data_IF_703933945388
#
_entry.id   IF_703933945388
#
_cell.length_a   1.000
_cell.length_b   1.000
_cell.length_c   1.000
_cell.angle_alpha   90.00
_cell.angle_beta   90.00
_cell.angle_gamma   90.00
#
_symmetry.space_group_name_H-M   'P 1'
#
loop_
_entity.id
_entity.type
_entity.pdbx_description
1 polymer ?
#
# COMPACT_ATOMS: atom_id res chain seq x y z
N UNK A 1 -5.66 7.49 19.85
CA UNK A 1 -7.21 6.61 19.47
C UNK A 1 -6.91 5.65 19.07
N UNK A 2 -7.86 5.13 19.44
CA UNK A 2 -7.81 3.11 19.07
C UNK A 2 -6.89 2.95 17.21
N UNK A 3 -7.15 3.28 16.46
CA UNK A 3 -6.64 2.46 15.20
C UNK A 3 -5.79 3.55 14.67
N UNK A 4 -4.55 4.40 15.28
CA UNK A 4 -3.61 5.30 14.21
C UNK A 4 -2.72 4.19 13.55
N UNK A 5 -2.16 4.48 12.58
CA UNK A 5 -0.87 3.31 12.24
C UNK A 5 -0.09 3.35 13.00
N UNK A 6 0.39 2.45 13.09
CA UNK A 6 2.13 2.29 14.24
C UNK A 6 3.12 1.96 13.50
N UNK A 7 3.05 1.21 12.18
CA UNK A 7 3.65 0.33 11.20
C UNK A 7 3.45 0.91 9.48
N UNK A 8 4.50 0.88 8.86
CA UNK A 8 4.31 0.91 7.76
C UNK A 8 5.60 -0.32 6.65
N UNK A 9 4.75 -1.41 6.20
CA UNK A 9 5.67 -2.03 5.64
C UNK A 9 5.78 -1.72 4.07
N UNK A 10 6.74 -1.90 3.81
CA UNK A 10 7.49 -1.71 2.00
C UNK A 10 8.41 -2.83 1.67
N UNK A 11 8.28 -3.45 0.92
CA UNK A 11 9.00 -4.38 0.35
C UNK A 11 9.57 -3.48 -1.29
N UNK A 12 10.57 -3.07 -1.37
CA UNK A 12 11.40 -2.58 -2.86
C UNK A 12 11.55 -3.91 -3.85
N UNK A 13 12.23 -5.16 -3.30
CA UNK A 13 12.62 -5.84 -3.97
C UNK A 13 12.19 -7.41 -3.37
N UNK A 14 12.16 -8.55 -3.69
CA UNK A 14 12.26 -10.14 -3.35
C UNK A 14 12.56 -10.44 -1.63
N UNK A 15 13.51 -9.56 -1.57
CA UNK A 15 14.98 -10.00 -0.25
C UNK A 15 14.77 -9.28 0.81
N UNK A 16 13.89 -8.23 0.76
CA UNK A 16 13.89 -7.09 2.29
C UNK A 16 12.61 -6.59 2.07
N UNK A 17 12.51 -6.09 3.04
CA UNK A 17 11.02 -5.56 4.21
C UNK A 17 11.72 -4.55 5.05
N UNK A 18 11.72 -3.59 4.55
CA UNK A 18 11.31 -2.37 5.54
C UNK A 18 10.47 -1.90 6.46
N UNK A 19 10.72 -2.05 7.70
CA UNK A 19 9.33 -1.86 8.28
C UNK A 19 9.80 -0.64 9.38
N UNK A 20 8.75 0.56 8.95
CA UNK A 20 8.66 1.91 9.64
C UNK A 20 7.97 2.01 10.64
N UNK A 21 8.35 1.94 12.18
CA UNK A 21 7.65 2.46 13.05
C UNK A 21 7.17 3.92 13.32
N UNK A 22 5.78 4.14 12.93
CA UNK A 22 5.68 5.52 12.98
C UNK A 22 4.58 5.60 13.81
N UNK A 23 4.45 5.26 15.05
CA UNK A 23 3.03 4.98 15.90
C UNK A 23 3.06 6.30 17.16
N UNK A 24 4.57 6.76 16.94
CA UNK A 24 4.74 8.05 17.74
C UNK A 24 5.39 8.94 17.02
N UNK A 25 5.58 9.37 15.52
CA UNK A 25 5.60 10.52 14.96
C UNK A 25 4.05 11.22 15.18
N UNK A 26 4.32 12.29 14.78
CA UNK A 26 3.73 13.59 15.03
C UNK A 26 3.25 13.44 13.51
N UNK A 27 4.27 13.76 12.56
CA UNK A 27 4.72 13.73 11.20
C UNK A 27 4.85 12.61 10.81
N UNK A 28 4.82 12.24 9.44
CA UNK A 28 5.47 11.64 8.44
C UNK A 28 6.90 11.88 7.92
N UNK A 29 7.78 11.40 8.19
CA UNK A 29 9.20 12.26 7.39
C UNK A 29 8.95 12.62 6.27
N UNK A 30 9.06 13.77 5.21
CA UNK A 30 9.22 14.34 4.14
C UNK A 30 10.14 13.45 3.39
N UNK A 31 11.11 12.35 3.21
CA UNK A 31 11.34 12.00 2.40
C UNK A 31 10.39 11.12 2.12
N UNK A 32 9.72 10.57 2.94
CA UNK A 32 8.86 9.17 2.72
C UNK A 32 7.60 9.55 1.63
N UNK A 33 6.82 10.65 2.59
CA UNK A 33 5.96 11.56 1.70
C UNK A 33 6.37 11.89 0.10
N UNK A 34 7.76 11.99 -0.14
CA UNK A 34 8.26 12.72 -1.43
C UNK A 34 8.45 11.11 -2.56
N UNK A 35 8.62 10.06 -1.52
CA UNK A 35 8.48 8.95 -2.19
C UNK A 35 7.26 8.16 -2.79
N UNK A 36 6.40 8.57 -1.91
CA UNK A 36 4.65 8.23 -2.72
C UNK A 36 4.38 9.13 -3.30
N UNK A 37 4.97 10.07 -3.58
CA UNK A 37 4.47 11.12 -4.57
C UNK A 37 5.32 11.01 -5.95
N UNK A 38 6.43 10.36 -5.97
CA UNK A 38 6.89 10.49 -6.82
C UNK A 38 6.64 9.66 -8.20
N UNK A 39 6.74 10.14 -9.55
CA UNK A 39 6.04 9.79 -10.63
C UNK A 39 6.50 8.13 -10.88
N UNK A 40 7.77 8.07 -10.70
CA UNK A 40 8.27 6.63 -10.94
C UNK A 40 8.04 5.76 -9.87
N UNK A 41 7.25 5.67 -8.83
CA UNK A 41 7.22 4.79 -8.02
C UNK A 41 5.66 4.53 -8.03
N UNK A 42 5.49 2.86 -7.98
CA UNK A 42 4.16 2.37 -8.27
C UNK A 42 4.22 1.89 -6.86
N UNK A 43 3.05 1.78 -6.32
CA UNK A 43 2.28 1.42 -4.96
C UNK A 43 1.99 0.58 -5.23
N UNK A 44 2.09 -1.17 -5.39
CA UNK A 44 1.39 -2.38 -5.02
C UNK A 44 1.06 -2.56 -3.95
N UNK A 45 0.13 -3.23 -3.84
CA UNK A 45 -1.03 -3.63 -2.37
C UNK A 45 -1.98 -4.32 -2.31
N UNK A 46 -2.55 -4.95 -1.29
CA UNK A 46 -4.02 -5.38 -0.96
C UNK A 46 -4.13 -4.36 -0.58
N UNK A 47 -5.48 -4.44 -0.94
CA UNK A 47 -6.37 -2.82 -0.52
C UNK A 47 -5.79 -1.34 -0.45
N UNK A 48 -5.01 -1.19 -1.30
CA UNK A 48 -3.95 -0.58 -0.81
C UNK A 48 -4.80 1.06 -1.19
N UNK A 49 -5.82 0.91 -1.89
CA UNK A 49 -6.64 2.51 -1.47
C UNK A 49 -6.87 2.83 -0.13
N UNK A 50 -7.39 1.95 0.56
CA UNK A 50 -7.86 2.10 1.51
C UNK A 50 -6.78 2.46 2.94
N UNK A 51 -5.59 1.55 2.48
CA UNK A 51 -4.64 1.58 3.85
C UNK A 51 -3.88 3.27 3.43
N UNK A 52 -4.26 3.99 2.54
CA UNK A 52 -3.64 5.52 1.51
C UNK A 52 -4.19 6.27 1.80
N UNK A 53 -5.94 6.16 1.80
CA UNK A 53 -6.92 7.12 2.76
C UNK A 53 -7.03 7.05 4.40
N UNK A 54 -6.44 5.79 5.23
CA UNK A 54 -6.17 5.66 6.27
C UNK A 54 -5.06 6.81 6.39
N UNK A 55 -4.13 6.45 5.99
CA UNK A 55 -2.94 7.53 6.04
C UNK A 55 -2.42 8.82 5.84
N UNK A 56 -3.44 9.17 5.11
CA UNK A 56 -4.34 10.24 4.37
C UNK A 56 -4.93 11.17 5.73
N UNK A 57 -6.06 10.65 6.11
CA UNK A 57 -7.09 11.06 7.31
C UNK A 57 -5.89 11.72 8.61
N UNK A 58 -4.97 10.42 8.81
CA UNK A 58 -3.25 10.56 9.62
C UNK A 58 -2.59 12.15 9.64
N UNK A 59 -2.40 11.78 7.86
CA UNK A 59 -0.99 12.55 7.78
C UNK A 59 -1.65 13.39 6.71
N UNK A 60 -2.23 15.00 6.51
CA UNK A 60 -2.74 15.15 5.55
C UNK A 60 -1.56 15.85 4.36
N UNK A 61 -0.17 15.72 4.73
CA UNK A 61 0.68 16.38 3.55
C UNK A 61 0.45 15.20 2.64
N UNK A 62 0.04 13.94 2.81
CA UNK A 62 -0.34 12.97 1.58
C UNK A 62 -1.57 13.59 0.65
N UNK A 63 -1.22 13.71 -0.60
CA UNK A 63 -2.04 13.38 -1.80
C UNK A 63 -2.32 12.80 -2.47
N UNK A 64 -3.55 12.30 -2.22
CA UNK A 64 -4.27 11.05 -2.89
C UNK A 64 -4.39 11.05 -4.67
N UNK A 65 -4.64 12.55 -4.90
CA UNK A 65 -4.59 12.80 -6.20
C UNK A 65 -3.53 13.04 -6.88
N UNK A 66 -2.38 12.35 -5.94
CA UNK A 66 -0.58 12.25 -6.96
C UNK A 66 -0.60 11.07 -6.48
N UNK A 67 -1.08 10.39 -6.18
CA UNK A 67 -0.79 8.93 -5.33
C UNK A 67 -1.22 7.76 -6.16
N UNK A 68 -2.84 7.75 -5.84
CA UNK A 68 -3.96 6.93 -6.02
C UNK A 68 -4.01 6.70 -7.85
N UNK A 69 -3.28 7.09 -8.63
CA UNK A 69 -3.28 7.17 -10.02
C UNK A 69 -2.04 6.16 -10.44
N UNK A 70 -0.97 6.02 -9.22
CA UNK A 70 0.30 5.24 -9.77
C UNK A 70 -0.29 3.78 -8.74
N UNK A 71 -1.03 3.73 -8.13
CA UNK A 71 -1.30 2.71 -7.55
C UNK A 71 -2.15 1.29 -8.23
N UNK A 72 -1.76 -0.01 -7.64
CA UNK A 72 -2.07 -1.06 -8.22
C UNK A 72 -2.54 -1.79 -6.67
N UNK A 73 -3.48 -2.05 -6.90
CA UNK A 73 -4.44 -3.13 -6.43
C UNK A 73 -4.41 -4.19 -6.90
N UNK A 74 -3.80 -5.49 -5.92
CA UNK A 74 -3.50 -6.64 -6.47
C UNK A 74 -4.54 -7.22 -6.65
N UNK A 75 -5.85 -7.41 -6.02
CA UNK A 75 -7.11 -8.10 -6.01
C UNK A 75 -7.77 -7.50 -7.16
N UNK A 76 -7.73 -6.22 -7.68
CA UNK A 76 -8.23 -5.47 -9.10
C UNK A 76 -7.48 -5.92 -10.39
N UNK A 77 -5.96 -6.40 -10.19
CA UNK A 77 -5.19 -6.77 -10.84
C UNK A 77 -5.55 -8.03 -11.22
N UNK A 78 -5.44 -8.88 -10.26
CA UNK A 78 -6.36 -10.45 -10.51
C UNK A 78 -7.48 -10.99 -10.99
N UNK A 79 -8.41 -9.77 -11.10
CA UNK A 79 -9.66 -10.13 -11.24
C UNK A 79 -9.44 -8.95 -12.78
N UNK A 80 -8.64 -8.66 -13.42
CA UNK A 80 -8.26 -8.50 -14.79
C UNK A 80 -7.39 -9.82 -15.80
N UNK A 81 -6.64 -10.61 -14.82
CA UNK A 81 -6.29 -11.64 -15.41
C UNK A 81 -7.16 -13.50 -14.89
N UNK A 82 -8.57 -13.01 -14.19
CA UNK A 82 -8.60 -14.21 -13.99
C UNK A 82 -9.78 -13.82 -14.90
N UNK A 83 -10.66 -15.14 -15.57
CA UNK A 83 -11.91 -15.53 -16.16
C UNK A 83 -13.03 -14.89 -15.36
N UNK A 84 -12.92 -14.90 -13.79
CA UNK A 84 -13.90 -14.75 -12.98
C UNK A 84 -13.28 -13.87 -11.69
N UNK A 85 -14.31 -12.52 -12.12
CA UNK A 85 -14.03 -11.85 -10.59
C UNK A 85 -14.22 -12.51 -9.63
N UNK A 86 -13.70 -12.00 -8.27
CA UNK A 86 -13.87 -13.01 -6.76
C UNK A 86 -13.51 -12.04 -6.29
N UNK A 87 -13.60 -12.15 -5.10
CA UNK A 87 -13.08 -10.87 -3.48
C UNK A 87 -11.77 -11.81 -3.34
N UNK A 88 -11.22 -11.15 -3.52
CA UNK A 88 -10.10 -11.42 -3.06
C UNK A 88 -9.53 -11.06 -1.58
N UNK A 89 -8.59 -12.19 -0.85
CA UNK A 89 -7.72 -11.72 0.59
C UNK A 89 -6.14 -12.03 0.01
N UNK A 90 -5.39 -10.83 0.85
CA UNK A 90 -4.08 -11.02 0.25
C UNK A 90 -3.22 -12.66 0.66
N UNK A 91 -4.21 -13.74 1.24
CA UNK A 91 -3.91 -15.11 1.15
C UNK A 91 -4.35 -15.73 0.27
N UNK A 92 -5.75 -15.51 -0.20
CA UNK A 92 -5.75 -16.45 -1.34
C UNK A 92 -5.08 -15.63 -2.74
N UNK A 93 -4.99 -14.53 -2.49
CA UNK A 93 -3.94 -14.05 -3.63
C UNK A 93 -2.73 -14.92 -3.75
N UNK A 94 -1.76 -15.19 -2.95
CA UNK A 94 -0.61 -15.88 -2.51
C UNK A 94 -1.28 -17.21 -2.81
N UNK A 95 -2.10 -17.89 -2.38
CA UNK A 95 -2.34 -19.47 -2.79
C UNK A 95 -2.36 -19.57 -4.38
N UNK A 96 -2.78 -18.63 -5.08
CA UNK A 96 -3.73 -18.90 -6.45
C UNK A 96 -2.45 -18.70 -7.47
N UNK A 97 -1.44 -17.41 -6.99
CA UNK A 97 -0.14 -16.87 -7.74
C UNK A 97 0.92 -17.29 -7.45
N UNK A 98 1.16 -17.21 -6.34
CA UNK A 98 2.32 -17.67 -5.87
C UNK A 98 2.55 -19.31 -5.09
N UNK A 99 2.75 -19.81 -6.10
CA UNK A 99 3.55 -21.60 -6.30
C UNK A 99 4.66 -21.72 -5.43
N UNK A 100 4.51 -21.63 -4.02
CA UNK A 100 5.52 -22.38 -2.96
C UNK A 100 5.60 -24.06 -2.96
#
# INVERSE_FOLDING_TARGET
PPDYTAVITICCDFDSCYVLHIARLQEIPKVFTDCLHHPKIRIVGYAVDLALRKLYMEHPNIDLDVILPHCIDVGDFANRLAPRKRKWSLSRLVKHFVII
#
